data_IF_856195055669
#
_entry.id   IF_856195055669
#
_cell.length_a   1.000
_cell.length_b   1.000
_cell.length_c   1.000
_cell.angle_alpha   90.00
_cell.angle_beta   90.00
_cell.angle_gamma   90.00
#
_symmetry.space_group_name_H-M   'P 1'
#
loop_
_entity.id
_entity.type
_entity.pdbx_description
1 polymer ?
#
# COMPACT_ATOMS: atom_id res chain seq x y z
N UNK A 1 0.80 6.75 5.93
CA UNK A 1 0.86 5.01 6.80
C UNK A 1 2.30 4.70 5.95
N UNK A 2 2.92 4.13 6.82
CA UNK A 2 4.37 3.52 6.25
C UNK A 2 3.40 2.13 5.63
N UNK A 3 4.35 1.36 4.84
CA UNK A 3 4.07 0.47 3.77
C UNK A 3 5.50 -0.44 3.40
N UNK A 4 5.39 -1.40 3.12
CA UNK A 4 6.19 -2.34 2.19
C UNK A 4 5.99 -2.34 0.91
N UNK A 5 4.94 -1.79 0.21
CA UNK A 5 4.74 -2.11 -1.35
C UNK A 5 5.94 -1.88 -2.04
N UNK A 6 7.23 -1.12 -1.70
CA UNK A 6 8.14 -1.05 -2.57
C UNK A 6 8.87 -2.37 -2.42
N UNK A 7 8.88 -2.79 -0.83
CA UNK A 7 9.73 -4.08 -0.69
C UNK A 7 9.14 -5.23 -1.64
N UNK A 8 7.92 -5.60 -1.80
CA UNK A 8 6.75 -6.74 -2.82
C UNK A 8 7.44 -6.61 -4.19
N UNK A 9 7.42 -5.34 -4.36
CA UNK A 9 7.55 -5.26 -5.98
C UNK A 9 9.04 -5.45 -5.98
N UNK A 10 9.83 -5.45 -5.25
CA UNK A 10 11.55 -5.81 -6.06
C UNK A 10 11.59 -7.08 -5.77
N UNK A 11 10.54 -7.60 -4.79
CA UNK A 11 10.61 -9.27 -4.93
C UNK A 11 9.67 -9.90 -6.18
N UNK A 12 9.20 -9.20 -6.52
CA UNK A 12 8.29 -9.49 -7.99
C UNK A 12 8.91 -8.88 -9.27
N UNK A 13 9.95 -8.48 -9.13
CA UNK A 13 10.29 -7.68 -9.93
C UNK A 13 9.58 -6.68 -10.69
N UNK A 14 8.70 -5.91 -9.85
CA UNK A 14 7.63 -5.02 -10.42
C UNK A 14 7.88 -3.54 -10.03
N UNK A 15 7.40 -2.93 -11.72
CA UNK A 15 7.76 -1.30 -11.40
C UNK A 15 6.36 -0.65 -10.65
N UNK A 16 6.07 0.32 -10.31
CA UNK A 16 5.72 0.89 -9.88
C UNK A 16 4.45 1.26 -11.36
N UNK A 17 4.41 1.30 -12.29
CA UNK A 17 3.67 1.43 -13.09
C UNK A 17 3.57 -0.21 -13.95
N UNK A 18 3.89 -1.11 -13.36
CA UNK A 18 3.50 -2.36 -13.13
C UNK A 18 2.21 -2.57 -12.59
N UNK A 19 2.52 -2.35 -11.21
CA UNK A 19 1.64 -2.40 -10.06
C UNK A 19 0.09 -1.69 -10.66
N UNK A 20 0.33 -0.48 -10.55
CA UNK A 20 -0.42 0.21 -11.39
C UNK A 20 -1.76 -0.62 -11.69
N UNK A 21 -0.63 -1.17 -12.97
CA UNK A 21 -1.79 -1.09 -13.93
C UNK A 21 -2.62 -2.96 -13.65
N UNK A 22 -1.85 -3.88 -12.37
CA UNK A 22 -1.95 -4.64 -11.93
C UNK A 22 -3.55 -4.60 -11.30
N UNK A 23 -3.58 -3.32 -10.33
CA UNK A 23 -4.67 -3.01 -9.26
C UNK A 23 -5.68 -1.95 -9.91
N UNK A 24 -4.98 -1.61 -11.68
CA UNK A 24 -6.01 -0.84 -11.97
C UNK A 24 -6.28 1.15 -10.98
N UNK A 25 -4.89 1.41 -10.91
CA UNK A 25 -4.89 2.67 -11.35
C UNK A 25 -3.51 3.08 -11.40
N UNK A 26 -3.03 4.91 -11.72
CA UNK A 26 -2.74 5.31 -12.33
C UNK A 26 -0.75 5.17 -11.36
N UNK A 27 0.38 5.18 -12.09
CA UNK A 27 1.50 5.15 -11.18
C UNK A 27 1.38 6.60 -10.41
N UNK A 28 0.96 7.21 -10.60
CA UNK A 28 0.76 8.50 -9.66
C UNK A 28 0.34 7.90 -8.45
N UNK A 29 -0.22 7.01 -8.04
CA UNK A 29 -1.54 6.50 -7.06
C UNK A 29 -0.36 5.83 -6.26
N UNK A 30 0.24 4.88 -6.59
CA UNK A 30 1.26 4.19 -6.23
C UNK A 30 2.38 5.04 -5.66
N UNK A 31 2.58 5.36 -6.65
CA UNK A 31 3.98 6.63 -6.40
C UNK A 31 3.02 7.51 -4.49
N UNK A 32 2.55 8.03 -4.96
CA UNK A 32 1.90 8.54 -3.50
C UNK A 32 1.47 7.78 -2.71
N UNK A 33 0.88 6.53 -2.25
CA UNK A 33 0.40 5.63 -1.72
C UNK A 33 2.19 4.94 -1.11
N UNK A 34 3.21 4.55 -1.70
CA UNK A 34 4.31 4.59 -1.04
C UNK A 34 4.88 5.44 -0.46
N UNK A 35 5.03 6.39 -0.82
CA UNK A 35 5.61 7.43 0.07
C UNK A 35 4.54 8.59 1.35
N UNK A 36 3.35 7.28 1.59
CA UNK A 36 3.12 7.74 2.82
C UNK A 36 2.21 8.57 2.65
N UNK A 37 1.91 9.40 1.28
CA UNK A 37 0.78 10.76 1.39
C UNK A 37 -0.43 10.40 1.05
N UNK A 38 -0.71 9.04 0.59
CA UNK A 38 -2.13 8.93 0.01
C UNK A 38 -2.73 7.10 0.96
N UNK A 39 -3.69 7.53 1.61
CA UNK A 39 -3.70 6.19 1.89
C UNK A 39 -5.06 5.63 1.05
N UNK A 40 -4.50 4.53 1.06
CA UNK A 40 -5.44 4.01 -0.31
C UNK A 40 -7.50 3.43 0.64
N UNK A 41 -7.55 3.21 -0.99
CA UNK A 41 -9.02 2.88 -0.12
C UNK A 41 -8.60 1.00 -0.03
N UNK A 42 -9.64 0.87 1.12
CA UNK A 42 -9.97 -0.91 1.39
C UNK A 42 -9.61 -1.97 0.32
N UNK A 43 -10.72 -1.39 -0.24
CA UNK A 43 -10.39 -1.66 -1.78
C UNK A 43 -9.10 -2.29 -2.10
N UNK A 44 -8.51 -1.04 -2.41
CA UNK A 44 -7.06 -1.10 -2.90
C UNK A 44 -6.03 -1.57 -2.69
N UNK A 45 -6.42 -1.72 -1.14
CA UNK A 45 -5.48 -2.09 -0.28
C UNK A 45 -5.29 -3.61 -0.54
N UNK A 46 -6.87 -3.89 -0.25
CA UNK A 46 -6.90 -5.32 -0.51
C UNK A 46 -6.17 -5.92 -1.81
N UNK A 47 -6.27 -5.69 -2.66
CA UNK A 47 -6.26 -5.90 -4.25
C UNK A 47 -4.41 -6.28 -4.16
N UNK A 48 -3.65 -4.82 -3.90
CA UNK A 48 -2.60 -5.11 -3.85
C UNK A 48 -2.06 -5.87 -2.71
N UNK A 49 -2.50 -6.49 -1.42
CA UNK A 49 -2.34 -7.58 -0.80
C UNK A 49 -2.42 -8.65 -1.63
N UNK A 50 -3.52 -8.97 -1.68
CA UNK A 50 -3.87 -10.03 -2.61
C UNK A 50 -3.02 -10.59 -4.06
N UNK A 51 -2.67 -9.62 -5.00
CA UNK A 51 -1.49 -9.34 -5.90
C UNK A 51 -0.45 -10.43 -5.08
N UNK A 52 0.43 -9.46 -4.16
CA UNK A 52 1.61 -10.42 -3.27
C UNK A 52 0.95 -11.53 -2.65
N UNK A 53 -0.21 -11.78 -2.25
CA UNK A 53 -0.14 -13.26 -1.67
C UNK A 53 0.25 -13.40 -0.44
N UNK A 54 -0.30 -12.08 0.22
CA UNK A 54 0.46 -11.48 1.71
C UNK A 54 -1.05 -10.84 2.78
N UNK A 55 -1.09 -11.02 3.66
CA UNK A 55 -2.09 -10.26 4.45
C UNK A 55 -1.72 -8.92 4.12
N UNK A 56 -2.92 -7.75 4.43
CA UNK A 56 -3.04 -6.65 4.05
C UNK A 56 -2.32 -6.00 5.43
N UNK A 57 -1.81 -6.56 6.29
CA UNK A 57 -1.14 -6.43 7.51
C UNK A 57 0.30 -6.45 7.32
N UNK A 58 0.75 -7.38 6.33
CA UNK A 58 1.72 -7.15 5.76
C UNK A 58 2.04 -6.30 4.92
N UNK A 59 1.56 -5.56 4.15
CA UNK A 59 1.77 -4.40 3.15
C UNK A 59 1.77 -3.11 4.26
N UNK A 60 0.72 -2.94 4.89
CA UNK A 60 0.60 -1.74 5.42
C UNK A 60 0.54 -1.55 6.84
N UNK A 61 1.67 -1.16 7.18
CA UNK A 61 2.07 -0.84 8.56
C UNK A 61 0.97 0.04 9.60
N UNK A 62 0.19 -0.55 9.71
CA UNK A 62 -0.61 -0.05 11.02
C UNK A 62 0.03 0.91 12.03
N UNK A 63 0.03 1.72 12.24
CA UNK A 63 1.00 2.25 14.13
C UNK A 63 -0.40 3.47 14.55
N UNK A 64 -0.43 3.17 15.82
CA UNK A 64 -0.94 4.05 16.52
C UNK A 64 -0.22 5.10 17.48
N UNK A 65 0.94 4.76 17.26
CA UNK A 65 1.87 5.64 17.65
C UNK A 65 1.44 7.51 17.17
N UNK A 66 1.75 8.50 17.65
CA UNK A 66 1.32 10.20 17.46
C UNK A 66 0.27 10.00 17.06
N UNK A 67 -0.87 8.86 17.04
CA UNK A 67 -1.97 9.25 16.74
C UNK A 67 -2.76 9.88 18.34
N UNK A 68 -3.74 11.08 17.94
CA UNK A 68 -4.25 11.69 19.02
C UNK A 68 -5.29 10.53 19.19
N UNK A 69 -5.60 9.89 20.59
CA UNK A 69 -6.83 9.44 20.81
C UNK A 69 -7.86 9.89 21.52
N UNK A 70 -8.79 10.22 20.67
CA UNK A 70 -9.96 10.78 21.40
C UNK A 70 -10.90 9.87 20.97
N UNK A 71 -11.12 9.11 21.57
CA UNK A 71 -11.57 8.89 21.32
C UNK A 71 -12.46 8.89 21.94
N UNK A 72 -13.52 8.55 21.61
CA UNK A 72 -14.29 8.72 22.16
C UNK A 72 -14.63 8.14 22.34
#
# INVERSE_FOLDING_TARGET
MKNKIKVFRAMHDLTQEDLAQIVGVTRQTILAIEKGKYVPSLDLAFKIARHFKVNIEEVFLYSEEGRTIDVD
#
